data_IF_759995564789
#
_entry.id   IF_759995564789
#
_cell.length_a   1.000
_cell.length_b   1.000
_cell.length_c   1.000
_cell.angle_alpha   90.00
_cell.angle_beta   90.00
_cell.angle_gamma   90.00
#
_symmetry.space_group_name_H-M   'P 1'
#
loop_
_entity.id
_entity.type
_entity.pdbx_description
1 polymer ?
#
# COMPACT_ATOMS: atom_id res chain seq x y z
N UNK A 1 30.39 -7.82 52.90
CA UNK A 1 31.47 -8.25 52.78
C UNK A 1 31.15 -8.84 51.45
N UNK A 2 31.62 -8.32 50.37
CA UNK A 2 32.60 -8.16 49.34
C UNK A 2 32.88 -9.64 48.81
N UNK A 3 32.34 -9.46 47.35
CA UNK A 3 33.51 -9.52 46.22
C UNK A 3 33.87 -11.37 45.79
N UNK A 4 33.84 -11.38 45.08
CA UNK A 4 34.18 -10.83 43.22
C UNK A 4 34.01 -11.90 42.11
N UNK A 5 33.83 -12.23 40.99
CA UNK A 5 34.46 -12.18 39.89
C UNK A 5 34.68 -13.29 38.91
N UNK A 6 34.76 -13.05 37.86
CA UNK A 6 34.54 -14.15 36.29
C UNK A 6 33.57 -15.25 36.34
N UNK A 7 33.21 -15.60 35.09
CA UNK A 7 33.38 -14.87 33.55
C UNK A 7 34.51 -15.99 33.17
N UNK A 8 33.93 -16.75 31.75
CA UNK A 8 33.70 -17.20 30.36
C UNK A 8 32.75 -18.06 29.62
N UNK A 9 32.99 -17.57 27.66
CA UNK A 9 32.15 -17.77 27.24
C UNK A 9 32.43 -19.57 26.73
N UNK A 10 31.26 -19.98 26.65
CA UNK A 10 31.17 -21.65 26.47
C UNK A 10 29.53 -22.13 25.52
N UNK A 11 29.85 -21.33 24.03
CA UNK A 11 28.81 -21.89 23.18
C UNK A 11 28.93 -23.43 23.59
N UNK A 12 27.93 -24.28 24.13
CA UNK A 12 27.46 -26.06 23.83
C UNK A 12 26.35 -25.59 23.16
N UNK A 13 26.24 -26.32 22.00
CA UNK A 13 25.17 -26.65 20.98
C UNK A 13 24.59 -28.12 22.06
N UNK A 14 23.73 -28.77 22.42
CA UNK A 14 23.22 -30.06 22.70
C UNK A 14 23.33 -30.52 22.05
N UNK A 15 23.84 -31.84 21.72
CA UNK A 15 24.04 -32.78 20.43
C UNK A 15 23.11 -33.50 21.04
N UNK A 16 22.05 -33.76 19.74
CA UNK A 16 20.75 -34.72 19.95
C UNK A 16 21.15 -36.01 20.20
N UNK A 17 21.06 -36.85 20.90
CA UNK A 17 20.71 -38.25 21.31
C UNK A 17 19.44 -38.44 20.55
N UNK A 18 19.09 -39.59 19.23
CA UNK A 18 18.51 -40.55 18.83
C UNK A 18 17.58 -41.64 20.05
N UNK A 19 16.87 -40.91 20.43
CA UNK A 19 16.06 -42.50 20.99
C UNK A 19 14.24 -42.40 21.71
N UNK A 20 13.47 -42.70 21.29
CA UNK A 20 12.26 -42.70 21.10
C UNK A 20 11.42 -42.40 22.28
N UNK A 21 11.49 -40.95 22.97
CA UNK A 21 10.62 -40.54 24.02
C UNK A 21 9.72 -39.42 23.69
N UNK A 22 8.61 -39.74 24.01
CA UNK A 22 7.54 -38.86 23.63
C UNK A 22 8.48 -37.13 24.57
N UNK A 23 8.36 -36.21 23.61
CA UNK A 23 8.66 -34.90 24.26
C UNK A 23 7.35 -33.98 24.29
N UNK A 24 6.80 -34.15 25.40
CA UNK A 24 5.97 -33.20 25.58
C UNK A 24 6.72 -32.06 26.05
N UNK A 25 7.12 -30.98 24.68
CA UNK A 25 7.28 -29.49 24.89
C UNK A 25 6.27 -29.11 25.56
N UNK A 26 5.99 -28.77 26.96
CA UNK A 26 5.57 -27.63 27.09
C UNK A 26 5.54 -26.31 26.71
N UNK A 27 5.15 -26.25 25.88
CA UNK A 27 5.43 -24.43 25.01
C UNK A 27 4.43 -23.53 25.85
N UNK A 28 5.12 -24.04 26.94
CA UNK A 28 4.20 -22.62 28.01
C UNK A 28 4.28 -21.24 28.14
N UNK A 29 4.28 -20.67 25.81
CA UNK A 29 3.88 -19.78 25.37
C UNK A 29 3.13 -19.81 24.58
N UNK A 30 2.56 -18.49 24.37
CA UNK A 30 1.89 -18.30 23.29
C UNK A 30 2.24 -18.98 22.10
N UNK A 31 1.26 -19.89 22.06
CA UNK A 31 1.74 -20.83 20.41
C UNK A 31 1.36 -19.97 19.29
N UNK A 32 1.83 -20.45 18.16
CA UNK A 32 2.57 -19.04 17.28
C UNK A 32 3.12 -19.46 16.24
N UNK A 33 2.55 -19.00 14.73
CA UNK A 33 3.54 -19.82 13.48
C UNK A 33 3.45 -18.08 12.97
N UNK A 34 4.86 -17.62 12.39
CA UNK A 34 5.15 -16.63 11.70
C UNK A 34 5.57 -17.20 10.51
N UNK A 35 4.76 -16.84 8.94
CA UNK A 35 4.67 -16.95 7.74
C UNK A 35 5.06 -15.93 7.26
N UNK A 36 6.49 -16.22 6.40
CA UNK A 36 6.78 -15.22 5.63
C UNK A 36 7.71 -15.16 4.32
N UNK A 37 7.12 -14.69 3.41
CA UNK A 37 7.48 -15.31 1.91
C UNK A 37 7.12 -14.21 0.76
N UNK A 38 7.40 -14.85 -0.24
CA UNK A 38 6.80 -14.00 -1.81
C UNK A 38 5.95 -15.48 -2.72
N UNK A 39 4.92 -14.89 -3.23
CA UNK A 39 4.37 -16.15 -3.69
C UNK A 39 4.12 -15.13 -5.58
N UNK A 40 4.75 -15.66 -6.63
CA UNK A 40 4.02 -15.37 -7.95
C UNK A 40 3.11 -16.21 -7.94
N UNK A 41 1.69 -15.42 -8.51
CA UNK A 41 0.44 -16.27 -8.97
C UNK A 41 0.21 -15.17 -10.03
N UNK A 42 -0.58 -15.91 -11.42
CA UNK A 42 -1.74 -15.89 -12.16
C UNK A 42 -2.10 -14.43 -11.32
N UNK A 43 -2.55 -13.04 -12.48
CA UNK A 43 -3.51 -12.10 -11.96
C UNK A 43 -4.78 -12.23 -12.42
N UNK A 44 -5.47 -13.39 -11.64
CA UNK A 44 -6.89 -13.45 -11.42
C UNK A 44 -7.44 -13.20 -9.93
N UNK A 45 -8.62 -13.31 -10.13
CA UNK A 45 -9.64 -13.04 -8.98
C UNK A 45 -9.17 -14.74 -8.42
N UNK A 46 -9.21 -14.87 -6.72
CA UNK A 46 -8.50 -15.87 -6.22
C UNK A 46 -9.04 -15.48 -4.83
N UNK A 47 -8.26 -16.80 -4.08
CA UNK A 47 -8.54 -16.63 -2.58
C UNK A 47 -7.28 -17.80 -2.36
N UNK A 48 -6.48 -16.85 -1.12
CA UNK A 48 -5.45 -17.90 -0.76
C UNK A 48 -5.82 -18.52 0.81
N UNK A 49 -5.83 -19.73 1.12
CA UNK A 49 -6.73 -20.29 2.12
C UNK A 49 -5.90 -21.36 3.38
N UNK A 50 -5.40 -20.26 4.47
CA UNK A 50 -4.79 -20.92 5.34
C UNK A 50 -5.81 -21.81 6.20
N UNK A 51 -5.64 -23.49 6.68
CA UNK A 51 -6.20 -24.29 7.62
C UNK A 51 -5.35 -24.88 8.31
N UNK A 52 -5.57 -25.03 9.75
CA UNK A 52 -4.98 -26.48 10.50
C UNK A 52 -4.77 -28.01 9.67
N UNK A 53 -4.33 -28.09 9.63
CA UNK A 53 -3.91 -29.77 8.83
C UNK A 53 -3.50 -30.31 10.16
N UNK A 54 -3.89 -32.03 10.35
CA UNK A 54 -3.30 -32.58 11.60
C UNK A 54 -3.15 -34.06 10.98
N UNK A 55 -2.42 -34.67 10.61
CA UNK A 55 -2.47 -35.92 9.82
C UNK A 55 -2.50 -37.15 11.02
N UNK A 56 -2.27 -36.96 12.36
CA UNK A 56 -2.12 -38.24 13.27
C UNK A 56 -2.94 -37.84 14.75
N UNK A 57 -3.45 -36.38 14.95
CA UNK A 57 -3.95 -35.96 15.60
C UNK A 57 -5.94 -35.94 15.16
N UNK A 58 -6.94 -35.74 15.97
CA UNK A 58 -7.91 -35.37 15.50
C UNK A 58 -8.03 -33.89 15.93
N UNK A 59 -8.49 -32.81 15.11
CA UNK A 59 -8.27 -31.45 15.63
C UNK A 59 -9.61 -31.49 15.46
N UNK A 60 -10.38 -30.32 16.65
CA UNK A 60 -11.33 -30.47 17.28
C UNK A 60 -11.62 -28.96 16.73
N UNK A 61 -12.91 -28.40 15.52
CA UNK A 61 -12.73 -27.33 14.97
C UNK A 61 -12.84 -26.13 15.95
N UNK A 62 -13.87 -26.16 16.90
CA UNK A 62 -14.10 -25.54 18.19
C UNK A 62 -12.89 -25.05 19.13
N UNK A 63 -11.66 -25.45 19.05
CA UNK A 63 -10.51 -25.04 19.71
C UNK A 63 -9.47 -24.18 18.77
N UNK A 64 -9.82 -24.62 17.49
CA UNK A 64 -8.82 -23.74 16.47
C UNK A 64 -8.64 -22.36 16.30
N UNK A 65 -8.01 -21.41 17.57
CA UNK A 65 -7.71 -19.86 17.07
C UNK A 65 -7.00 -19.45 16.03
N UNK A 66 -8.13 -18.36 15.14
CA UNK A 66 -7.64 -17.59 13.94
C UNK A 66 -7.03 -16.35 14.25
N UNK A 67 -6.47 -16.28 15.58
CA UNK A 67 -6.23 -14.41 16.10
C UNK A 67 -4.25 -15.07 15.31
N UNK A 68 -4.57 -13.46 14.40
CA UNK A 68 -3.40 -13.15 13.63
C UNK A 68 -2.91 -12.00 13.79
N UNK A 69 -1.68 -11.55 13.81
CA UNK A 69 -1.32 -10.10 12.63
C UNK A 69 -0.79 -10.30 11.62
N UNK A 70 -1.11 -9.28 10.89
CA UNK A 70 -0.92 -8.72 9.19
C UNK A 70 0.71 -7.92 9.32
N UNK A 71 1.79 -8.17 10.23
CA UNK A 71 2.65 -7.30 9.71
C UNK A 71 2.88 -6.56 8.01
N UNK A 72 3.32 -7.61 7.20
CA UNK A 72 3.39 -7.17 6.01
C UNK A 72 2.82 -7.74 4.90
N UNK A 73 1.43 -7.04 4.04
CA UNK A 73 1.03 -7.82 2.73
C UNK A 73 1.01 -6.55 1.18
N UNK A 74 2.12 -7.05 0.77
CA UNK A 74 2.05 -6.37 -0.88
C UNK A 74 2.24 -6.78 -1.91
N UNK A 75 1.77 -5.81 -2.96
CA UNK A 75 1.66 -6.74 -4.37
C UNK A 75 2.97 -5.52 -5.35
N UNK A 76 3.38 -6.94 -5.85
CA UNK A 76 4.40 -5.89 -6.81
C UNK A 76 4.36 -6.85 -7.75
N UNK A 77 4.70 -6.29 -9.44
CA UNK A 77 4.70 -6.91 -10.76
C UNK A 77 5.82 -8.00 -10.77
N UNK A 78 7.54 -6.98 -10.28
CA UNK A 78 8.71 -8.02 -9.83
C UNK A 78 9.40 -7.70 -8.85
N UNK A 79 9.30 -9.01 -8.00
CA UNK A 79 10.26 -9.18 -6.80
C UNK A 79 11.62 -9.07 -7.05
N UNK A 80 12.53 -8.84 -6.94
CA UNK A 80 14.53 -8.86 -6.53
C UNK A 80 14.73 -9.47 -5.34
N UNK A 81 14.96 -10.78 -5.99
CA UNK A 81 14.85 -11.60 -4.10
C UNK A 81 16.07 -10.59 -3.34
N UNK A 82 17.37 -10.16 -3.87
CA UNK A 82 18.00 -8.94 -3.09
C UNK A 82 17.57 -7.99 -2.67
N UNK A 83 16.10 -7.40 -2.62
CA UNK A 83 15.50 -6.02 -2.48
C UNK A 83 14.54 -6.45 -1.02
N UNK A 84 14.27 -7.70 -1.18
CA UNK A 84 13.14 -8.09 -0.48
C UNK A 84 13.47 -8.00 0.49
N UNK A 85 14.59 -8.57 0.55
CA UNK A 85 15.19 -8.85 2.46
C UNK A 85 15.40 -7.36 3.13
N UNK A 86 16.33 -6.48 2.37
CA UNK A 86 16.46 -4.97 2.97
C UNK A 86 14.82 -3.79 2.90
N UNK A 87 14.30 -4.52 1.80
CA UNK A 87 12.87 -3.90 1.91
C UNK A 87 11.67 -4.17 3.47
N UNK A 88 12.21 -4.70 4.22
CA UNK A 88 10.89 -5.33 4.81
C UNK A 88 11.15 -4.35 6.22
N UNK A 89 12.14 -3.63 5.94
CA UNK A 89 12.67 -2.23 6.91
C UNK A 89 11.83 -1.28 6.67
N UNK A 90 11.54 -1.32 6.11
CA UNK A 90 10.53 0.25 5.46
C UNK A 90 9.13 0.14 5.20
N UNK A 91 8.10 0.69 6.18
CA UNK A 91 6.55 0.98 6.46
C UNK A 91 6.13 1.29 5.39
N UNK A 92 7.03 1.78 4.51
CA UNK A 92 6.58 2.55 2.84
C UNK A 92 7.08 1.92 1.74
N UNK A 93 7.98 0.63 1.85
CA UNK A 93 8.67 -0.05 0.19
C UNK A 93 8.14 -1.33 0.21
N UNK A 94 7.38 -1.27 -0.97
CA UNK A 94 6.76 -2.35 -1.88
C UNK A 94 8.26 -2.17 -2.36
N UNK A 95 8.82 -3.79 -2.77
CA UNK A 95 10.47 -3.95 -3.35
C UNK A 95 10.50 -3.83 -4.32
N UNK A 96 9.40 -3.14 -5.19
CA UNK A 96 10.17 -1.62 -6.36
C UNK A 96 9.81 -0.41 -6.17
N UNK A 97 10.44 0.37 -4.74
CA UNK A 97 10.31 1.76 -5.32
C UNK A 97 11.22 2.74 -4.80
N UNK A 98 12.00 3.04 -5.97
CA UNK A 98 12.85 4.42 -5.87
C UNK A 98 12.30 5.36 -5.01
N UNK A 99 13.54 5.95 -4.66
CA UNK A 99 12.67 7.09 -3.83
C UNK A 99 12.43 8.37 -4.47
N UNK A 100 12.63 8.59 -5.92
CA UNK A 100 11.44 9.41 -6.63
C UNK A 100 10.22 8.99 -6.78
N UNK A 101 10.12 7.63 -6.69
CA UNK A 101 8.69 6.98 -6.71
C UNK A 101 7.95 7.77 -5.20
N UNK A 102 8.40 7.68 -4.25
CA UNK A 102 7.88 8.14 -3.26
C UNK A 102 7.53 9.02 -3.21
N UNK A 103 8.51 9.72 -3.51
CA UNK A 103 8.17 11.08 -3.57
C UNK A 103 6.72 12.19 -4.52
N UNK A 104 6.88 11.47 -5.69
CA UNK A 104 5.34 11.41 -6.52
C UNK A 104 3.96 11.19 -5.91
N UNK A 105 4.28 9.86 -4.92
CA UNK A 105 2.79 9.48 -4.62
C UNK A 105 3.04 9.70 -3.42
N UNK A 106 3.85 10.75 -2.17
CA UNK A 106 3.24 11.09 -1.38
C UNK A 106 2.35 12.00 -1.46
N UNK A 107 2.34 13.11 -2.45
CA UNK A 107 0.99 14.03 -2.71
C UNK A 107 0.29 13.27 -2.86
N UNK A 108 -0.06 12.12 -3.08
CA UNK A 108 -1.92 11.33 -3.31
C UNK A 108 -2.03 11.33 -1.61
N UNK A 109 -3.14 11.99 -1.54
CA UNK A 109 -3.50 11.50 -0.21
C UNK A 109 -4.12 10.14 0.37
N UNK A 110 -4.33 9.13 -1.17
CA UNK A 110 -4.54 8.09 -1.11
C UNK A 110 -3.36 7.08 -0.69
N UNK A 111 -1.83 7.90 -0.60
CA UNK A 111 -1.13 6.94 -0.36
C UNK A 111 -0.80 6.83 1.12
N UNK A 112 -1.10 7.73 1.93
CA UNK A 112 -1.31 7.60 3.12
C UNK A 112 -1.61 6.17 3.67
N UNK A 113 -2.90 5.43 2.89
CA UNK A 113 -3.14 4.06 3.29
C UNK A 113 -2.99 3.05 2.43
N UNK A 114 -1.33 3.27 1.47
CA UNK A 114 -1.31 1.79 0.66
C UNK A 114 -1.28 0.50 1.19
N UNK A 115 -1.43 -0.30 2.56
CA UNK A 115 -1.04 -1.02 2.90
C UNK A 115 -1.85 -0.87 4.11
N UNK A 116 -3.62 -1.08 3.99
CA UNK A 116 -4.53 -1.20 4.91
C UNK A 116 -4.25 -2.17 5.54
N UNK A 117 -3.57 -3.43 6.04
CA UNK A 117 -3.85 -4.30 6.39
C UNK A 117 -2.05 -4.54 7.34
N UNK A 118 -1.75 -3.58 6.96
CA UNK A 118 0.15 -3.22 7.48
C UNK A 118 -0.20 -3.52 8.92
N UNK A 119 0.05 -4.04 9.74
CA UNK A 119 0.38 -3.72 11.32
C UNK A 119 -0.70 -4.12 12.20
N UNK A 120 -2.22 -4.73 11.69
CA UNK A 120 -2.94 -5.07 12.03
C UNK A 120 -3.44 -6.25 12.85
N UNK A 121 -3.95 -6.58 14.17
CA UNK A 121 -3.89 -7.32 14.55
C UNK A 121 -5.87 -7.88 14.50
N UNK A 122 -5.78 -8.74 14.39
CA UNK A 122 -7.29 -9.64 14.65
C UNK A 122 -7.30 -10.51 15.51
N UNK A 123 -8.44 -10.38 16.17
CA UNK A 123 -8.80 -11.66 17.30
C UNK A 123 -10.16 -11.98 16.97
N UNK A 124 -10.01 -13.82 16.95
CA UNK A 124 -10.99 -14.17 17.05
C UNK A 124 -11.76 -14.74 18.35
N UNK A 125 -12.88 -13.54 18.65
CA UNK A 125 -13.61 -14.14 19.77
C UNK A 125 -14.59 -15.07 20.71
N UNK A 126 -14.74 -16.04 19.05
CA UNK A 126 -15.79 -17.08 19.73
C UNK A 126 -14.92 -18.11 18.89
N UNK A 127 -15.89 -19.13 19.30
CA UNK A 127 -15.74 -20.59 18.76
C UNK A 127 -16.01 -20.62 17.69
N UNK A 128 -15.45 -21.51 16.59
CA UNK A 128 -15.59 -21.71 15.33
C UNK A 128 -15.68 -20.42 14.25
N UNK A 129 -14.73 -19.32 14.84
CA UNK A 129 -14.79 -18.07 13.95
C UNK A 129 -13.69 -18.46 12.67
N UNK A 130 -14.38 -18.52 11.69
CA UNK A 130 -13.61 -18.01 10.28
C UNK A 130 -13.38 -16.48 10.43
N UNK A 131 -12.21 -16.45 9.47
CA UNK A 131 -11.31 -14.97 9.70
C UNK A 131 -11.67 -14.88 8.00
N UNK A 132 -12.01 -13.89 7.43
CA UNK A 132 -11.70 -13.96 6.30
C UNK A 132 -11.61 -12.32 5.34
N UNK A 133 -10.75 -11.94 5.20
CA UNK A 133 -10.08 -10.45 4.06
C UNK A 133 -10.34 -10.71 2.96
N UNK A 134 -10.89 -9.83 2.50
CA UNK A 134 -11.52 -9.50 1.34
C UNK A 134 -10.57 -8.43 0.51
N UNK A 135 -9.89 -8.41 -0.56
CA UNK A 135 -8.62 -7.65 -0.51
C UNK A 135 -9.15 -6.93 -2.38
N UNK A 136 -9.35 -5.78 -2.52
CA UNK A 136 -9.30 -4.82 -3.81
C UNK A 136 -8.52 -4.53 -3.89
N UNK A 137 -7.40 -5.08 -5.44
CA UNK A 137 -6.68 -4.34 -5.67
C UNK A 137 -6.57 -3.74 -7.16
N UNK A 138 -6.59 -2.42 -6.87
CA UNK A 138 -6.34 -1.75 -8.28
C UNK A 138 -4.92 -1.24 -8.62
N UNK A 139 -4.19 -1.74 -10.04
CA UNK A 139 -3.47 -1.43 -10.38
C UNK A 139 -3.28 -0.41 -10.90
N UNK A 140 -1.99 0.41 -10.38
CA UNK A 140 -2.03 1.81 -11.01
C UNK A 140 -0.41 1.66 -11.52
N UNK A 141 -0.37 2.96 -12.81
CA UNK A 141 0.91 3.03 -13.65
C UNK A 141 0.96 4.22 -13.22
N UNK A 142 2.42 5.03 -13.52
CA UNK A 142 3.00 6.05 -13.16
C UNK A 142 4.09 6.37 -14.42
N UNK A 143 4.01 7.45 -15.34
CA UNK A 143 4.89 7.41 -16.15
C UNK A 143 5.05 8.96 -15.60
N UNK A 144 6.55 9.45 -15.46
CA UNK A 144 7.39 10.70 -14.89
C UNK A 144 7.36 11.11 -16.49
N UNK A 145 7.63 12.88 -16.68
CA UNK A 145 8.43 13.47 -17.59
C UNK A 145 9.69 13.13 -17.98
N UNK A 146 10.54 12.99 -17.38
CA UNK A 146 11.85 12.09 -17.41
C UNK A 146 11.87 10.68 -17.47
N UNK A 147 10.83 9.84 -18.45
CA UNK A 147 10.84 8.82 -18.37
C UNK A 147 11.07 7.38 -18.33
N UNK A 148 11.07 7.65 -16.57
CA UNK A 148 10.53 6.92 -15.48
C UNK A 148 9.78 5.86 -15.64
N UNK A 149 9.10 5.03 -16.18
CA UNK A 149 7.43 4.33 -16.10
C UNK A 149 7.85 3.42 -14.91
N UNK A 150 6.30 2.70 -14.17
CA UNK A 150 6.49 1.55 -13.35
C UNK A 150 5.34 1.73 -12.69
N UNK A 151 4.36 0.61 -12.06
CA UNK A 151 3.42 -0.30 -11.82
C UNK A 151 3.68 -0.35 -10.00
N UNK A 152 2.70 0.10 -10.00
CA UNK A 152 2.54 0.20 -7.87
C UNK A 152 0.87 -0.88 -8.08
N UNK A 153 0.41 -1.04 -6.69
CA UNK A 153 -0.34 -1.90 -6.64
C UNK A 153 -1.08 -1.32 -5.20
N UNK A 154 -2.14 -0.61 -5.58
CA UNK A 154 -3.07 0.11 -4.35
C UNK A 154 -4.18 -1.37 -3.94
N UNK A 155 -4.17 -1.64 -3.21
CA UNK A 155 -5.37 -1.68 -2.96
C UNK A 155 -6.33 -1.67 -1.23
N UNK A 156 -7.32 -2.11 -1.12
CA UNK A 156 -8.76 -1.75 0.10
C UNK A 156 -8.62 -2.91 0.39
N UNK A 157 -8.74 -3.02 1.74
CA UNK A 157 -8.83 -4.42 2.48
C UNK A 157 -10.83 -4.43 3.59
N UNK A 158 -11.20 -5.67 3.25
CA UNK A 158 -12.29 -5.54 4.63
C UNK A 158 -12.54 -6.60 5.35
N UNK A 159 -12.53 -7.19 6.03
CA UNK A 159 -12.68 -7.90 7.75
C UNK A 159 -13.89 -8.82 7.56
N UNK A 160 -13.98 -9.65 7.46
CA UNK A 160 -15.18 -10.34 7.93
C UNK A 160 -15.11 -11.36 8.67
N UNK A 161 -15.40 -11.41 9.87
CA UNK A 161 -15.94 -12.63 10.91
C UNK A 161 -16.94 -13.35 10.78
N UNK A 162 -16.76 -14.57 9.98
CA UNK A 162 -18.25 -15.56 10.36
C UNK A 162 -18.20 -16.46 11.53
N UNK A 163 -18.75 -17.13 11.98
CA UNK A 163 -19.02 -17.98 12.81
C UNK A 163 -19.81 -19.13 11.95
N UNK A 164 -19.14 -20.62 11.96
CA UNK A 164 -19.48 -21.53 10.89
C UNK A 164 -19.10 -22.65 11.78
N UNK A 165 -20.82 -23.43 12.72
CA UNK A 165 -20.51 -24.54 13.57
C UNK A 165 -19.84 -25.77 13.04
N UNK A 166 -20.07 -26.08 11.74
CA UNK A 166 -19.93 -27.56 10.91
C UNK A 166 -18.35 -27.20 10.54
N UNK A 167 -17.74 -26.15 10.04
CA UNK A 167 -16.94 -26.55 9.36
C UNK A 167 -15.17 -26.05 10.19
N UNK A 168 -14.34 -26.29 9.53
CA UNK A 168 -12.78 -26.46 9.88
C UNK A 168 -12.60 -24.76 9.93
N UNK A 169 -12.25 -24.04 10.93
CA UNK A 169 -12.44 -22.65 11.16
C UNK A 169 -11.23 -22.54 9.64
N UNK A 170 -10.68 -21.38 8.84
CA UNK A 170 -9.89 -21.31 8.06
C UNK A 170 -9.54 -19.42 8.10
N UNK A 171 -8.41 -19.30 7.86
CA UNK A 171 -8.42 -17.81 7.45
C UNK A 171 -8.24 -17.69 5.84
N UNK A 172 -9.29 -17.23 5.39
CA UNK A 172 -9.17 -16.86 3.75
C UNK A 172 -8.85 -15.31 3.45
N UNK A 173 -7.96 -15.35 2.25
CA UNK A 173 -7.67 -13.61 2.03
C UNK A 173 -8.02 -14.19 0.55
N UNK A 174 -9.62 -13.36 0.33
CA UNK A 174 -9.87 -13.24 -0.71
C UNK A 174 -8.98 -11.93 -2.10
N UNK A 175 -8.55 -12.05 -2.66
CA UNK A 175 -7.62 -11.35 -3.89
C UNK A 175 -9.00 -11.02 -5.41
N UNK A 176 -9.22 -9.62 -5.27
CA UNK A 176 -10.31 -9.44 -6.22
C UNK A 176 -9.09 -8.26 -6.86
N UNK A 177 -8.69 -8.05 -8.49
CA UNK A 177 -9.07 -7.68 -9.17
C UNK A 177 -9.21 -6.53 -10.11
N UNK A 178 -9.68 -5.44 -9.81
CA UNK A 178 -10.20 -4.18 -10.14
C UNK A 178 -9.64 -4.10 -11.89
N UNK A 179 -10.54 -4.32 -13.01
CA UNK A 179 -10.22 -4.27 -14.25
C UNK A 179 -9.99 -2.95 -14.88
N UNK A 180 -10.07 -1.97 -13.69
CA UNK A 180 -9.90 -0.69 -13.71
C UNK A 180 -8.24 -0.62 -13.90
N UNK A 181 -7.70 0.48 -14.24
CA UNK A 181 -6.19 0.92 -14.15
C UNK A 181 -6.31 2.11 -14.29
N UNK A 182 -5.54 3.25 -12.95
CA UNK A 182 -5.20 4.45 -12.38
C UNK A 182 -3.61 4.64 -13.29
N UNK A 183 -3.81 5.38 -14.44
CA UNK A 183 -2.61 6.20 -15.23
C UNK A 183 -2.16 7.63 -14.26
N UNK A 184 -1.51 7.98 -13.46
CA UNK A 184 -0.80 8.87 -13.10
C UNK A 184 0.16 9.24 -14.26
N UNK A 185 -0.06 10.72 -14.59
CA UNK A 185 0.84 11.67 -15.52
C UNK A 185 1.22 12.60 -14.58
N UNK A 186 2.72 12.95 -14.71
CA UNK A 186 3.15 14.24 -14.14
C UNK A 186 2.97 14.97 -15.59
N UNK A 187 2.01 16.35 -15.07
CA UNK A 187 2.04 17.32 -15.75
C UNK A 187 2.69 18.57 -15.49
N UNK A 188 3.73 19.18 -16.61
CA UNK A 188 4.19 20.38 -16.41
C UNK A 188 3.79 21.15 -17.13
N UNK A 189 3.10 21.93 -16.79
CA UNK A 189 2.69 23.59 -16.97
C UNK A 189 4.07 24.22 -17.73
N UNK A 190 3.55 24.32 -19.13
CA UNK A 190 4.55 25.39 -19.80
C UNK A 190 4.36 26.72 -19.79
N UNK A 191 5.71 27.23 -19.84
CA UNK A 191 5.88 28.98 -19.85
C UNK A 191 5.01 29.47 -20.56
N UNK A 192 4.80 28.75 -21.92
CA UNK A 192 3.50 29.23 -22.82
C UNK A 192 2.66 29.68 -22.92
N UNK A 193 1.89 28.86 -21.74
CA UNK A 193 0.25 29.45 -21.01
C UNK A 193 0.62 30.36 -20.46
N UNK A 194 2.18 31.03 -19.57
CA UNK A 194 1.95 32.10 -18.97
C UNK A 194 2.19 33.28 -19.59
N UNK A 195 3.05 33.31 -21.00
CA UNK A 195 3.25 34.16 -21.75
C UNK A 195 2.16 34.43 -22.41
N UNK A 196 1.36 33.45 -23.04
CA UNK A 196 -0.24 33.53 -23.86
C UNK A 196 -0.97 34.20 -23.00
N UNK A 197 -1.31 34.00 -21.67
CA UNK A 197 -1.84 34.96 -20.83
C UNK A 197 -1.65 36.42 -20.24
N UNK A 198 -0.33 36.39 -20.48
CA UNK A 198 0.41 37.75 -20.25
C UNK A 198 0.01 38.76 -21.84
N UNK A 199 0.33 38.50 -23.05
CA UNK A 199 0.47 38.72 -24.13
C UNK A 199 -1.36 39.11 -24.25
N UNK A 200 -2.52 38.36 -24.16
CA UNK A 200 -3.77 38.25 -23.71
C UNK A 200 -4.15 39.53 -22.97
N UNK A 201 -3.18 39.86 -21.76
CA UNK A 201 -4.14 41.05 -20.91
C UNK A 201 -3.23 42.36 -21.53
N UNK A 202 -1.92 42.16 -21.99
CA UNK A 202 -1.58 43.63 -22.32
C UNK A 202 -2.35 44.14 -24.00
N UNK A 203 -2.75 43.03 -25.07
CA UNK A 203 -3.06 43.27 -25.99
C UNK A 203 -4.51 43.65 -25.64
N UNK A 204 -5.59 43.50 -24.96
CA UNK A 204 -6.88 43.83 -24.18
C UNK A 204 -6.52 45.11 -23.74
N UNK A 205 -6.08 45.21 -22.84
CA UNK A 205 -5.52 47.04 -22.30
C UNK A 205 -5.10 47.45 -23.66
N UNK A 206 -4.66 47.24 -24.34
CA UNK A 206 -3.89 48.51 -25.49
C UNK A 206 -4.98 48.55 -26.08
N UNK A 207 -5.87 47.87 -26.72
CA UNK A 207 -7.19 47.45 -27.99
C UNK A 207 -7.74 48.72 -26.55
N UNK A 208 -8.34 48.48 -25.96
CA UNK A 208 -9.76 49.23 -24.88
C UNK A 208 -9.31 50.84 -24.47
N UNK A 209 -8.06 50.73 -24.23
CA UNK A 209 -7.62 52.32 -24.16
C UNK A 209 -7.83 52.91 -25.72
N UNK A 210 -7.18 52.24 -26.67
CA UNK A 210 -6.82 52.76 -28.20
C UNK A 210 -8.89 53.00 -28.11
N UNK A 211 -9.28 52.26 -28.02
CA UNK A 211 -11.40 52.42 -28.59
C UNK A 211 -11.57 53.35 -27.37
N UNK A 212 -11.38 53.46 -26.54
CA UNK A 212 -11.74 54.99 -25.40
C UNK A 212 -11.28 56.40 -26.08
N UNK A 213 -9.96 56.23 -26.40
CA UNK A 213 -9.41 57.44 -26.96
C UNK A 213 -10.04 57.89 -28.14
N UNK A 214 -10.66 56.82 -28.96
CA UNK A 214 -10.73 57.28 -30.01
C UNK A 214 -12.29 57.64 -30.02
N UNK A 215 -13.13 57.31 -28.88
CA UNK A 215 -14.39 57.50 -28.69
C UNK A 215 -14.58 59.28 -27.92
N UNK A 216 -13.43 59.61 -27.29
CA UNK A 216 -14.03 60.92 -26.30
C UNK A 216 -13.23 61.41 -27.33
N UNK A 217 -12.45 61.13 -28.44
CA UNK A 217 -11.76 62.26 -29.50
C UNK A 217 -13.10 62.57 -30.41
N UNK A 218 -13.61 61.98 -31.37
CA UNK A 218 -14.47 62.14 -31.97
C UNK A 218 -16.05 62.69 -31.32
N UNK A 219 -16.27 62.13 -29.97
CA UNK A 219 -17.15 62.98 -28.64
C UNK A 219 -16.77 64.39 -28.86
N UNK A 220 -15.51 64.83 -28.67
CA UNK A 220 -14.87 66.31 -28.74
C UNK A 220 -14.80 67.12 -29.50
N UNK A 221 -14.70 66.43 -30.62
CA UNK A 221 -15.44 67.19 -32.53
C UNK A 221 -16.89 67.50 -32.85
N UNK A 222 -17.77 66.62 -32.27
CA UNK A 222 -18.78 66.80 -32.36
C UNK A 222 -19.62 67.63 -31.54
N UNK A 223 -18.83 67.74 -30.32
CA UNK A 223 -19.08 68.83 -29.25
C UNK A 223 -19.38 70.00 -30.03
N UNK A 224 -17.35 70.17 -30.32
CA UNK A 224 -16.89 71.23 -30.85
C UNK A 224 -17.90 71.87 -32.25
N UNK A 225 -18.30 71.23 -32.34
CA UNK A 225 -18.85 71.25 -34.11
C UNK A 225 -20.69 72.10 -34.10
N UNK A 226 -20.78 71.55 -32.78
CA UNK A 226 -22.58 72.00 -32.57
C UNK A 226 -22.31 73.06 -31.54
N UNK A 227 -21.57 73.95 -31.07
CA UNK A 227 -21.33 74.91 -30.75
C UNK A 227 -20.85 76.34 -31.00
N UNK A 228 -20.90 76.02 -32.60
CA UNK A 228 -21.00 76.91 -33.75
C UNK A 228 -21.93 76.86 -34.52
#
# INVERSE_FOLDING_TARGET
>A
DAMLNKGDDGSSVPKVPSDHGFFEAAADGAEGCEISGTLKLQRVPGTLRLNAHAHHVSLEPGWVNLTHTINTFVFAKQLNRSHVQHSLASFVSSPVINSTLIRAVAPLKEARNMHPLHGKHFSARYRHSDIAHYLKVIPSSYSFVAGEEGELYLYTANNRFNVRESATPSLAIGIDISPMRMFYREYREDWTSFLTSTCAVIGGVFTVFGMLVALLDTSSEAFSKKSI
#
